data_IF_503310957502
#
_entry.id   IF_503310957502
#
_cell.length_a   1.000
_cell.length_b   1.000
_cell.length_c   1.000
_cell.angle_alpha   90.00
_cell.angle_beta   90.00
_cell.angle_gamma   90.00
#
_symmetry.space_group_name_H-M   'P 1'
#
loop_
_entity.id
_entity.type
_entity.pdbx_description
1 polymer ?
#
# COMPACT_ATOMS: atom_id res chain seq x y z
N UNK A 1 2.13 -37.88 -14.93
CA UNK A 1 2.84 -36.76 -15.50
C UNK A 1 3.79 -36.65 -14.46
N UNK A 2 5.32 -36.92 -14.58
CA UNK A 2 6.21 -36.71 -13.91
C UNK A 2 6.21 -35.67 -12.75
N UNK A 3 6.54 -36.20 -11.25
CA UNK A 3 6.38 -34.74 -10.38
C UNK A 3 7.27 -33.41 -10.38
N UNK A 4 8.01 -33.78 -11.24
CA UNK A 4 9.30 -32.39 -11.61
C UNK A 4 8.18 -31.14 -12.74
N UNK A 5 8.12 -31.88 -13.86
CA UNK A 5 7.54 -32.01 -14.89
C UNK A 5 5.82 -30.90 -14.35
N UNK A 6 5.31 -31.35 -13.41
CA UNK A 6 4.11 -30.57 -12.79
C UNK A 6 4.73 -29.74 -11.65
N UNK A 7 5.92 -29.65 -10.77
CA UNK A 7 5.96 -28.52 -10.39
C UNK A 7 6.67 -27.18 -11.44
N UNK A 8 7.27 -27.53 -12.74
CA UNK A 8 7.94 -26.89 -13.09
C UNK A 8 6.53 -26.17 -14.18
N UNK A 9 5.59 -26.53 -14.52
CA UNK A 9 4.23 -26.21 -15.15
C UNK A 9 3.69 -24.67 -14.45
N UNK A 10 3.46 -25.58 -12.96
CA UNK A 10 2.71 -24.89 -11.46
C UNK A 10 3.66 -23.32 -12.00
N UNK A 11 4.89 -23.93 -11.10
CA UNK A 11 5.72 -22.40 -11.03
C UNK A 11 5.79 -21.67 -12.19
N UNK A 12 5.82 -22.46 -13.22
CA UNK A 12 5.38 -21.40 -14.32
C UNK A 12 3.97 -20.45 -14.58
N UNK A 13 3.34 -21.74 -14.28
CA UNK A 13 1.61 -20.99 -14.25
C UNK A 13 1.65 -19.80 -12.58
N UNK A 14 2.44 -20.12 -12.01
CA UNK A 14 2.48 -19.03 -10.96
C UNK A 14 3.15 -17.45 -11.35
N UNK A 15 4.02 -18.02 -12.07
CA UNK A 15 4.96 -16.59 -12.56
C UNK A 15 4.02 -15.90 -13.41
N UNK A 16 3.40 -16.47 -14.39
CA UNK A 16 2.75 -15.75 -15.02
C UNK A 16 1.28 -15.23 -14.48
N UNK A 17 0.49 -15.68 -13.70
CA UNK A 17 -0.71 -15.70 -13.60
C UNK A 17 -0.30 -14.01 -12.41
N UNK A 18 0.58 -14.41 -11.50
CA UNK A 18 0.64 -13.54 -10.68
C UNK A 18 1.56 -12.15 -10.65
N UNK A 19 2.68 -12.41 -12.50
CA UNK A 19 3.34 -11.57 -12.84
C UNK A 19 2.69 -10.66 -13.59
N UNK A 20 1.46 -11.30 -13.74
CA UNK A 20 0.54 -10.51 -15.01
C UNK A 20 -0.53 -9.77 -14.60
N UNK A 21 -0.66 -10.28 -12.75
CA UNK A 21 -1.76 -9.57 -11.64
C UNK A 21 -0.97 -8.43 -11.84
N UNK A 22 0.43 -7.80 -12.11
CA UNK A 22 1.13 -7.21 -11.40
C UNK A 22 0.54 -5.96 -12.09
N UNK A 23 0.62 -6.42 -14.05
CA UNK A 23 0.78 -5.51 -14.62
C UNK A 23 -0.71 -4.74 -14.86
N UNK A 24 -1.62 -6.12 -14.76
CA UNK A 24 -2.96 -5.51 -14.97
C UNK A 24 -3.50 -4.57 -13.51
N UNK A 25 -2.71 -4.63 -12.56
CA UNK A 25 -3.04 -3.45 -11.36
C UNK A 25 -1.67 -1.61 -11.68
N UNK A 26 -1.09 -2.29 -12.67
CA UNK A 26 -0.23 -1.13 -12.88
C UNK A 26 0.63 -0.71 -12.21
N UNK A 27 0.87 -2.08 -11.33
CA UNK A 27 2.19 -2.30 -9.81
C UNK A 27 3.11 -2.57 -10.70
N UNK A 28 4.27 -1.62 -10.11
CA UNK A 28 5.61 -2.25 -10.70
C UNK A 28 6.03 -3.22 -10.62
N UNK A 29 6.31 -3.67 -11.96
CA UNK A 29 7.16 -5.09 -11.64
C UNK A 29 7.78 -5.76 -10.85
N UNK A 30 7.95 -6.34 -9.99
CA UNK A 30 8.79 -7.26 -8.99
C UNK A 30 9.51 -8.32 -9.36
N UNK A 31 10.77 -7.40 -9.49
CA UNK A 31 11.90 -8.19 -10.12
C UNK A 31 12.30 -9.27 -8.91
N UNK A 32 11.97 -9.02 -7.41
CA UNK A 32 12.27 -10.08 -6.69
C UNK A 32 11.45 -10.98 -6.55
N UNK A 33 10.20 -11.30 -6.68
CA UNK A 33 9.42 -11.94 -6.63
C UNK A 33 9.52 -13.08 -8.35
N UNK A 34 9.29 -12.22 -9.56
CA UNK A 34 9.70 -13.20 -10.36
C UNK A 34 10.93 -14.26 -10.31
N UNK A 35 12.06 -13.65 -9.94
CA UNK A 35 13.60 -14.39 -9.75
C UNK A 35 13.35 -15.28 -8.36
N UNK A 36 12.93 -14.80 -7.34
CA UNK A 36 12.78 -15.95 -6.29
C UNK A 36 11.40 -17.22 -6.94
N UNK A 37 10.69 -16.54 -7.58
CA UNK A 37 9.88 -17.80 -7.74
C UNK A 37 10.39 -18.94 -9.25
N UNK A 38 11.71 -17.97 -10.06
CA UNK A 38 12.33 -19.25 -10.68
C UNK A 38 12.70 -19.87 -10.05
N UNK A 39 13.75 -19.19 -9.31
CA UNK A 39 14.78 -20.10 -8.47
C UNK A 39 14.13 -21.11 -7.72
N UNK A 40 13.19 -20.81 -7.20
CA UNK A 40 12.66 -21.51 -6.03
C UNK A 40 11.99 -23.26 -6.90
N UNK A 41 11.21 -22.74 -8.05
CA UNK A 41 10.81 -23.78 -8.76
C UNK A 41 11.49 -24.46 -9.52
N UNK A 42 12.93 -24.04 -10.17
CA UNK A 42 13.88 -24.90 -10.28
C UNK A 42 14.89 -25.83 -9.42
N UNK A 43 14.62 -25.31 -7.80
CA UNK A 43 15.43 -26.01 -7.05
C UNK A 43 14.57 -27.13 -7.04
N UNK A 44 13.34 -26.84 -6.68
CA UNK A 44 12.40 -27.72 -6.54
C UNK A 44 12.06 -29.19 -7.06
N UNK A 45 11.96 -28.62 -7.79
CA UNK A 45 12.19 -29.68 -9.32
C UNK A 45 13.37 -30.73 -9.51
N UNK A 46 14.60 -29.76 -9.61
CA UNK A 46 15.58 -30.32 -9.67
C UNK A 46 15.56 -31.09 -8.52
N UNK A 47 15.29 -31.05 -6.97
CA UNK A 47 15.97 -31.86 -6.38
C UNK A 47 14.84 -32.84 -6.40
N UNK A 48 13.42 -32.67 -6.35
CA UNK A 48 12.19 -33.86 -6.73
C UNK A 48 12.89 -34.90 -7.72
N UNK A 49 13.90 -34.27 -9.13
CA UNK A 49 14.01 -35.23 -10.01
C UNK A 49 15.09 -35.90 -9.70
N UNK A 50 16.24 -35.36 -8.62
CA UNK A 50 17.73 -35.84 -8.49
C UNK A 50 17.22 -37.29 -7.17
N UNK A 51 16.22 -36.56 -6.45
CA UNK A 51 15.82 -37.75 -5.11
C UNK A 51 14.85 -38.68 -5.68
N UNK A 52 14.31 -38.44 -6.82
CA UNK A 52 13.11 -39.34 -7.06
C UNK A 52 11.85 -39.01 -5.77
N UNK A 53 11.68 -37.82 -5.49
CA UNK A 53 11.02 -37.23 -4.55
C UNK A 53 9.64 -36.82 -4.91
N UNK A 54 8.31 -37.37 -4.09
CA UNK A 54 7.18 -37.25 -4.61
C UNK A 54 6.80 -35.90 -4.22
N UNK A 55 7.31 -34.72 -4.63
CA UNK A 55 6.69 -33.77 -3.77
C UNK A 55 5.42 -33.44 -3.99
N UNK A 56 4.46 -32.90 -2.83
CA UNK A 56 3.41 -32.61 -2.80
C UNK A 56 2.95 -30.80 -3.42
N UNK A 57 1.99 -31.06 -5.06
CA UNK A 57 1.94 -29.58 -5.78
C UNK A 57 1.58 -28.60 -5.66
N UNK A 58 0.80 -28.97 -4.23
CA UNK A 58 0.11 -28.19 -3.46
C UNK A 58 0.60 -27.22 -2.32
N UNK A 59 1.43 -28.07 -1.68
CA UNK A 59 2.66 -28.31 -0.51
C UNK A 59 3.60 -27.20 -1.24
N UNK A 60 4.01 -27.11 -2.70
CA UNK A 60 4.60 -26.40 -3.33
C UNK A 60 4.14 -24.95 -3.61
N UNK A 61 2.98 -25.08 -3.94
CA UNK A 61 2.26 -23.62 -4.19
C UNK A 61 2.02 -22.89 -3.23
N UNK A 62 2.01 -23.70 -1.88
CA UNK A 62 1.76 -22.99 -0.55
C UNK A 62 3.07 -22.49 -0.70
N UNK A 63 4.48 -23.20 -0.44
CA UNK A 63 5.63 -22.75 -0.15
C UNK A 63 6.22 -21.60 -0.94
N UNK A 64 6.08 -21.82 -2.14
CA UNK A 64 6.58 -20.75 -3.44
C UNK A 64 6.09 -19.66 -2.78
N UNK A 65 4.28 -19.59 -3.05
CA UNK A 65 3.60 -18.27 -2.37
C UNK A 65 3.78 -17.50 -0.90
N UNK A 66 4.37 -17.98 0.14
CA UNK A 66 4.48 -17.68 1.50
C UNK A 66 5.89 -17.23 0.73
N UNK A 67 7.00 -17.41 0.49
CA UNK A 67 7.32 -16.88 0.13
C UNK A 67 8.16 -15.68 -0.61
N UNK A 68 7.67 -15.80 -1.93
CA UNK A 68 7.80 -14.89 -2.81
C UNK A 68 6.73 -13.29 -2.63
N UNK A 69 5.58 -13.83 -1.69
CA UNK A 69 4.59 -13.16 -1.01
C UNK A 69 5.19 -12.41 0.56
N UNK A 70 5.61 -13.08 1.19
CA UNK A 70 6.32 -12.79 2.49
C UNK A 70 5.86 -11.12 2.62
N UNK A 71 6.30 -9.93 2.10
CA UNK A 71 6.16 -8.90 2.74
C UNK A 71 4.68 -8.41 2.52
N UNK A 72 4.05 -8.46 1.35
CA UNK A 72 2.55 -8.37 0.99
C UNK A 72 1.89 -9.02 2.45
N UNK A 73 2.20 -10.48 2.62
CA UNK A 73 1.60 -11.31 3.48
C UNK A 73 1.34 -10.45 5.03
N UNK A 74 2.43 -9.69 5.88
CA UNK A 74 3.05 -9.01 6.75
C UNK A 74 2.20 -7.91 6.10
N UNK A 75 2.15 -7.21 5.65
CA UNK A 75 0.79 -5.68 5.30
C UNK A 75 -0.37 -6.62 5.59
N UNK A 76 -0.93 -7.65 4.87
CA UNK A 76 -2.24 -8.05 5.15
C UNK A 76 -2.60 -8.16 7.32
N UNK A 77 -1.27 -8.78 7.81
CA UNK A 77 -1.39 -9.13 9.24
C UNK A 77 -1.57 -7.98 9.69
N UNK A 78 -0.66 -6.86 9.50
CA UNK A 78 -0.62 -5.51 9.94
C UNK A 78 -2.31 -4.84 10.40
N UNK A 79 -2.63 -4.97 8.63
CA UNK A 79 -4.41 -4.46 8.43
C UNK A 79 -5.04 -4.77 9.74
N UNK A 80 -4.83 -6.28 9.74
CA UNK A 80 -5.92 -6.75 10.86
C UNK A 80 -5.30 -6.89 12.11
N UNK A 81 -4.21 -6.36 12.60
CA UNK A 81 -3.83 -5.71 13.69
C UNK A 81 -4.24 -4.64 13.83
N UNK A 82 -4.16 -4.02 12.87
CA UNK A 82 -4.32 -2.24 13.01
C UNK A 82 -6.40 -2.23 13.16
N UNK A 83 -6.84 -2.51 12.34
CA UNK A 83 -8.42 -3.07 12.44
C UNK A 83 -8.96 -3.32 14.03
N UNK A 84 -8.04 -4.16 14.62
CA UNK A 84 -8.44 -4.21 16.27
C UNK A 84 -7.35 -3.84 16.79
N UNK A 85 -7.40 -2.47 16.49
CA UNK A 85 -6.44 -1.26 17.55
C UNK A 85 -5.17 -1.39 18.02
N UNK A 86 -4.08 -2.19 17.69
CA UNK A 86 -3.45 -2.81 17.89
C UNK A 86 -2.14 -2.57 16.99
N UNK A 87 -2.28 -1.10 17.13
CA UNK A 87 -1.35 -0.27 16.13
C UNK A 87 0.36 -0.44 16.47
N UNK A 88 0.22 -0.65 18.10
CA UNK A 88 2.02 -1.04 17.80
C UNK A 88 2.28 -2.60 17.10
N UNK A 89 1.43 -3.33 17.29
CA UNK A 89 1.80 -4.81 16.78
C UNK A 89 1.76 -4.58 15.34
N UNK A 90 0.62 -4.11 14.70
CA UNK A 90 0.79 -3.55 13.28
C UNK A 90 1.98 -2.90 12.95
N UNK A 91 2.18 -1.82 13.36
CA UNK A 91 3.62 -1.22 13.35
C UNK A 91 5.19 -2.24 13.18
N UNK A 92 5.35 -3.21 14.45
CA UNK A 92 6.11 -4.15 14.65
C UNK A 92 6.24 -5.21 13.35
N UNK A 93 5.15 -5.71 13.10
CA UNK A 93 4.61 -6.55 11.77
C UNK A 93 5.33 -5.50 10.53
N UNK A 94 4.65 -4.52 10.57
CA UNK A 94 5.68 -3.64 9.52
C UNK A 94 7.33 -3.81 8.93
N UNK A 95 7.92 -3.27 10.40
CA UNK A 95 9.22 -2.84 10.52
C UNK A 95 9.92 -4.57 10.26
N UNK A 96 8.92 -5.86 10.62
CA UNK A 96 9.39 -6.94 10.21
C UNK A 96 9.39 -6.93 8.50
N UNK A 97 8.17 -6.97 7.95
CA UNK A 97 8.37 -6.73 6.53
C UNK A 97 9.40 -5.91 6.05
N UNK A 98 9.77 -5.16 6.23
CA UNK A 98 10.68 -4.25 5.99
C UNK A 98 12.25 -4.95 5.94
N UNK A 99 12.66 -5.62 7.78
CA UNK A 99 13.58 -6.68 7.70
C UNK A 99 13.58 -7.83 6.46
N UNK A 100 12.39 -8.49 5.80
CA UNK A 100 13.06 -9.20 5.25
C UNK A 100 13.13 -8.93 3.29
N UNK A 101 13.79 -7.55 3.32
CA UNK A 101 14.51 -6.77 2.31
C UNK A 101 13.26 -7.14 1.03
N UNK A 102 11.99 -6.39 0.81
CA UNK A 102 10.90 -6.00 0.04
C UNK A 102 11.81 -5.42 -1.02
N UNK A 103 11.56 -5.79 -2.37
CA UNK A 103 11.83 -4.96 -3.59
C UNK A 103 11.48 -3.56 -3.11
N UNK A 104 11.50 -2.80 -4.08
CA UNK A 104 11.26 -1.21 -4.40
C UNK A 104 9.76 -1.68 -4.30
N UNK A 105 9.00 -2.24 -5.20
CA UNK A 105 7.26 -1.78 -5.14
C UNK A 105 7.15 -1.85 -4.01
N UNK A 106 7.52 -3.10 -3.47
CA UNK A 106 6.43 -4.37 -1.92
C UNK A 106 7.62 -3.01 -1.04
N UNK A 107 8.32 -2.78 -1.05
CA UNK A 107 8.99 -1.65 0.35
C UNK A 107 7.80 -0.33 0.18
N UNK A 108 7.62 0.03 -0.95
CA UNK A 108 6.59 1.18 -1.01
C UNK A 108 4.98 1.02 -0.43
N UNK A 109 4.83 -0.28 -0.74
CA UNK A 109 3.79 -0.87 -0.62
C UNK A 109 3.64 -0.86 1.20
N UNK A 110 4.87 -1.27 1.88
CA UNK A 110 4.73 -1.40 3.47
C UNK A 110 5.15 -0.33 3.51
N UNK A 111 5.53 0.61 3.15
CA UNK A 111 5.15 2.12 3.67
C UNK A 111 4.16 3.44 3.96
N UNK A 112 3.68 2.77 3.33
CA UNK A 112 1.98 3.37 2.89
C UNK A 112 1.57 2.63 3.92
N UNK A 113 1.27 1.56 3.87
CA UNK A 113 0.57 1.16 4.76
C UNK A 113 0.96 1.26 6.88
N UNK A 114 2.29 1.49 6.60
CA UNK A 114 2.87 2.29 8.08
C UNK A 114 2.29 3.29 8.19
N UNK A 115 2.43 4.59 7.16
CA UNK A 115 1.89 5.81 7.25
C UNK A 115 0.27 5.78 7.90
N UNK A 116 -0.56 4.61 7.31
CA UNK A 116 -2.29 5.18 7.64
C UNK A 116 -2.10 4.22 8.94
N UNK A 117 -1.44 3.23 9.55
CA UNK A 117 -1.12 2.62 11.05
C UNK A 117 -0.42 3.92 11.33
N UNK A 118 0.50 4.56 11.55
CA UNK A 118 0.57 6.29 12.15
C UNK A 118 -0.42 6.97 12.11
N UNK A 119 -1.01 7.11 11.45
CA UNK A 119 -2.44 8.21 11.40
C UNK A 119 -3.12 7.60 12.38
N UNK A 120 -3.70 6.08 12.64
CA UNK A 120 -4.45 5.70 13.13
C UNK A 120 -3.69 5.68 14.78
N UNK A 121 -2.44 5.87 14.86
CA UNK A 121 -2.00 5.75 16.25
C UNK A 121 -2.04 7.15 16.77
N UNK A 122 -1.89 8.39 16.05
CA UNK A 122 -1.88 9.84 16.50
C UNK A 122 -1.03 10.15 16.17
N UNK A 123 -0.19 9.39 15.52
CA UNK A 123 1.24 10.12 15.13
C UNK A 123 1.18 10.51 13.52
N UNK A 124 0.29 11.85 13.62
CA UNK A 124 0.71 12.34 12.23
C UNK A 124 1.81 13.08 11.41
N UNK A 125 2.54 13.02 12.58
CA UNK A 125 4.13 13.68 12.23
C UNK A 125 4.98 12.51 11.29
N UNK A 126 4.97 10.97 12.20
CA UNK A 126 5.70 9.81 10.83
C UNK A 126 4.90 9.77 9.90
N UNK A 127 3.53 9.83 10.37
CA UNK A 127 2.81 9.33 9.06
C UNK A 127 3.28 10.31 7.58
N UNK A 128 3.17 11.85 7.50
CA UNK A 128 3.75 12.42 6.85
C UNK A 128 5.13 12.10 6.17
N UNK A 129 6.30 12.13 7.37
CA UNK A 129 7.55 11.51 6.93
C UNK A 129 7.73 10.49 6.15
N UNK A 130 6.76 9.28 5.96
CA UNK A 130 6.50 8.46 5.47
C UNK A 130 6.06 8.36 4.06
N UNK A 131 4.76 9.33 4.02
CA UNK A 131 4.11 9.56 2.59
C UNK A 131 4.96 10.67 1.78
N UNK A 132 5.88 11.28 2.18
CA UNK A 132 7.12 12.08 1.63
C UNK A 132 8.01 11.49 1.32
N UNK A 133 8.24 10.32 1.67
CA UNK A 133 9.09 9.19 1.70
C UNK A 133 8.85 8.37 -0.16
N UNK A 134 7.77 7.68 0.58
CA UNK A 134 6.89 7.23 -0.83
C UNK A 134 6.48 7.93 -1.84
N UNK A 135 6.43 9.44 -1.91
CA UNK A 135 6.18 9.94 -3.14
C UNK A 135 7.52 10.05 -3.73
N UNK A 136 8.76 10.96 -3.10
CA UNK A 136 9.99 10.71 -3.84
C UNK A 136 10.57 9.49 -3.90
N UNK A 137 10.74 8.47 -3.77
CA UNK A 137 10.89 7.15 -4.37
C UNK A 137 9.52 6.50 -5.47
N UNK A 138 8.47 7.01 -5.11
CA UNK A 138 7.60 6.24 -5.99
C UNK A 138 7.85 7.13 -7.41
N UNK A 139 8.33 7.98 -7.77
CA UNK A 139 8.69 8.97 -8.73
C UNK A 139 9.04 8.68 -9.66
N UNK A 140 10.34 7.97 -9.32
CA UNK A 140 11.44 6.81 -10.14
C UNK A 140 10.55 5.36 -10.45
N UNK A 141 10.20 4.84 -9.46
CA UNK A 141 9.91 3.18 -9.45
C UNK A 141 9.01 2.94 -9.68
N UNK A 142 7.73 3.72 -10.52
CA UNK A 142 6.24 3.23 -10.86
C UNK A 142 5.38 2.89 -9.82
N UNK A 143 5.25 4.00 -9.18
CA UNK A 143 4.11 3.81 -7.55
C UNK A 143 2.78 3.88 -8.65
N UNK A 144 2.60 2.54 -8.92
CA UNK A 144 0.67 2.69 -9.74
C UNK A 144 -0.08 3.87 -9.39
N UNK A 145 -0.67 4.55 -10.24
CA UNK A 145 -1.40 6.08 -9.94
C UNK A 145 -2.41 5.96 -9.09
N UNK A 146 -3.41 4.58 -8.23
CA UNK A 146 -4.21 3.98 -7.39
C UNK A 146 -3.05 4.42 -5.92
N UNK A 147 -1.92 3.94 -5.97
CA UNK A 147 -1.52 4.23 -4.85
C UNK A 147 -0.55 5.47 -4.45
N UNK A 148 -0.45 5.96 -5.61
CA UNK A 148 -0.11 7.07 -5.44
C UNK A 148 -0.99 8.75 -4.85
N UNK A 149 -2.19 8.27 -5.72
CA UNK A 149 -3.51 9.61 -5.16
C UNK A 149 -3.96 8.92 -3.86
N UNK A 150 -3.88 7.59 -2.90
CA UNK A 150 -4.03 7.00 -2.34
C UNK A 150 -2.80 7.84 -1.06
N UNK A 151 -1.83 7.54 -1.52
CA UNK A 151 -0.33 8.51 -0.83
C UNK A 151 -1.06 9.83 -0.44
N UNK A 152 -1.54 10.82 -1.70
CA UNK A 152 -1.82 12.37 -1.24
C UNK A 152 -2.61 12.46 -0.43
N UNK A 153 -3.45 11.22 -0.67
CA UNK A 153 -4.89 11.80 0.51
C UNK A 153 -4.32 11.63 1.66
N UNK A 154 -3.93 10.05 1.91
CA UNK A 154 -3.27 9.75 3.50
C UNK A 154 -2.48 11.18 4.24
N UNK A 155 -1.51 11.48 3.27
CA UNK A 155 -0.62 12.64 3.50
C UNK A 155 -1.35 14.03 3.86
N UNK A 156 -2.66 14.27 3.28
CA UNK A 156 -3.52 14.94 3.15
C UNK A 156 -4.22 14.99 5.01
N UNK A 157 -4.76 14.20 5.18
CA UNK A 157 -5.28 13.51 6.42
C UNK A 157 -4.05 13.87 7.67
N UNK A 158 -2.66 13.11 7.11
CA UNK A 158 -2.29 13.45 8.23
C UNK A 158 -1.99 15.35 8.53
N UNK A 159 -1.61 15.86 7.38
CA UNK A 159 -1.19 16.93 7.70
C UNK A 159 -2.27 17.74 8.78
N UNK A 160 -3.35 17.96 8.15
CA UNK A 160 -5.04 17.84 8.61
C UNK A 160 -4.90 17.47 10.13
N UNK A 161 -4.33 16.58 10.42
CA UNK A 161 -4.38 16.14 11.74
C UNK A 161 -3.27 17.07 12.81
N UNK A 162 -2.14 17.62 11.82
CA UNK A 162 -1.59 18.43 12.17
C UNK A 162 -1.68 20.14 12.14
N UNK A 163 -2.72 20.09 11.64
CA UNK A 163 -3.24 21.52 12.05
C UNK A 163 -2.93 22.36 10.09
N UNK A 164 -2.23 21.72 9.26
CA UNK A 164 -1.72 22.21 8.55
C UNK A 164 -2.38 22.27 7.23
N UNK A 165 -3.64 23.05 7.21
CA UNK A 165 -4.73 22.80 6.43
C UNK A 165 -4.45 23.24 4.93
N UNK A 166 -3.52 24.48 4.98
CA UNK A 166 -3.29 24.59 3.44
C UNK A 166 -2.45 23.75 2.81
N UNK A 167 -2.34 22.66 3.48
CA UNK A 167 -0.97 21.77 3.09
C UNK A 167 -2.11 20.78 2.72
N UNK A 168 -2.45 20.01 4.20
CA UNK A 168 -3.94 19.21 3.39
C UNK A 168 -4.63 19.29 2.41
N UNK A 169 -4.94 20.58 1.89
CA UNK A 169 -5.55 21.02 1.04
C UNK A 169 -5.20 20.77 -0.58
N UNK A 170 -3.91 20.86 -0.75
CA UNK A 170 -3.25 20.61 -1.56
C UNK A 170 -3.00 19.36 -2.44
N UNK A 171 -2.96 18.30 -1.03
CA UNK A 171 -2.29 16.69 -1.34
C UNK A 171 -3.74 16.30 -1.67
N UNK A 172 -5.04 16.96 -1.27
CA UNK A 172 -6.31 16.75 -1.43
C UNK A 172 -6.37 16.58 -2.86
N UNK A 173 -6.24 17.98 -3.75
CA UNK A 173 -6.35 18.26 -4.93
C UNK A 173 -5.66 17.37 -5.52
N UNK A 174 -4.20 16.86 -5.00
CA UNK A 174 -3.27 15.62 -5.99
C UNK A 174 -4.05 14.27 -5.90
N UNK A 175 -4.55 13.97 -4.78
CA UNK A 175 -5.10 12.68 -4.70
C UNK A 175 -6.63 12.28 -5.45
N UNK A 176 -7.36 13.95 -5.47
CA UNK A 176 -8.58 13.83 -7.00
C UNK A 176 -8.13 13.71 -8.24
N UNK A 177 -7.22 14.23 -8.49
CA UNK A 177 -6.49 14.78 -10.07
C UNK A 177 -5.45 13.14 -10.16
N UNK A 178 -5.10 12.89 -9.37
CA UNK A 178 -4.09 12.09 -9.77
C UNK A 178 -4.73 10.02 -10.53
N UNK A 179 -5.78 9.85 -9.60
CA UNK A 179 -6.51 8.92 -10.52
C UNK A 179 -8.29 9.26 -10.30
N UNK A 180 -8.88 9.77 -11.15
CA UNK A 180 -10.04 10.13 -10.95
C UNK A 180 -11.39 8.96 -11.18
N UNK A 181 -11.98 8.88 -10.75
CA UNK A 181 -12.94 7.89 -9.87
C UNK A 181 -12.69 6.79 -8.88
N UNK A 182 -11.20 6.74 -8.27
CA UNK A 182 -10.89 5.89 -7.97
C UNK A 182 -11.92 6.16 -6.26
N UNK A 183 -11.53 5.05 -5.06
CA UNK A 183 -12.29 5.40 -3.73
C UNK A 183 -10.97 6.41 -3.13
N UNK A 184 -9.78 6.62 -3.24
CA UNK A 184 -9.20 8.09 -2.93
C UNK A 184 -9.20 9.20 -3.36
N UNK A 185 -9.77 9.48 -4.81
CA UNK A 185 -10.02 10.57 -5.42
C UNK A 185 -11.75 11.29 -4.63
N UNK A 186 -12.48 10.41 -4.57
CA UNK A 186 -13.72 10.75 -4.30
C UNK A 186 -14.20 10.67 -2.84
N UNK A 187 -12.85 10.29 -1.92
CA UNK A 187 -12.93 10.61 -0.58
C UNK A 187 -11.68 11.80 -0.29
N UNK A 188 -10.98 12.30 -1.02
CA UNK A 188 -10.47 13.69 -1.43
C UNK A 188 -11.52 14.54 -1.89
N UNK A 189 -11.95 14.82 -3.06
CA UNK A 189 -13.19 15.45 -3.45
C UNK A 189 -13.82 15.90 -2.17
N UNK A 190 -14.72 14.73 -0.78
CA UNK A 190 -15.36 14.84 0.03
C UNK A 190 -14.82 15.96 0.35
N UNK A 191 -13.43 15.55 0.70
CA UNK A 191 -12.36 16.15 1.98
C UNK A 191 -12.68 17.72 1.97
N UNK A 192 -12.49 17.88 0.45
CA UNK A 192 -12.33 19.41 -0.16
C UNK A 192 -13.58 20.28 -0.08
N UNK A 193 -14.90 19.56 -0.28
CA UNK A 193 -16.38 20.04 -0.26
C UNK A 193 -16.08 20.26 1.04
N UNK A 194 -16.84 19.83 2.15
CA UNK A 194 -16.98 19.50 3.62
C UNK A 194 -16.07 20.92 4.01
N UNK A 195 -14.82 21.37 3.70
CA UNK A 195 -13.98 22.32 4.15
C UNK A 195 -14.40 23.63 3.04
N UNK A 196 -15.37 23.53 2.00
CA UNK A 196 -15.89 24.82 1.07
C UNK A 196 -16.88 25.35 2.08
N UNK A 197 -18.07 24.08 2.85
CA UNK A 197 -18.88 24.33 2.96
C UNK A 197 -18.82 25.10 4.81
N UNK A 198 -17.41 24.29 5.00
CA UNK A 198 -17.00 25.24 6.79
C UNK A 198 -16.56 26.33 6.72
N UNK A 199 -15.78 26.96 5.32
CA UNK A 199 -15.64 28.26 5.65
C UNK A 199 -16.77 29.42 5.41
N UNK A 200 -18.02 28.98 4.46
CA UNK A 200 -18.76 29.35 4.14
C UNK A 200 -20.24 29.80 4.78
N UNK A 201 -19.81 28.76 5.94
CA UNK A 201 -20.75 28.39 7.48
C UNK A 201 -20.19 29.74 8.30
N UNK A 202 -18.71 29.78 7.92
CA UNK A 202 -18.11 30.57 9.28
C UNK A 202 -17.90 32.11 9.05
N UNK A 203 -18.48 32.09 7.55
CA UNK A 203 -18.28 33.68 6.78
C UNK A 203 -19.76 34.26 6.97
N UNK A 204 -20.55 33.17 7.23
CA UNK A 204 -21.85 34.24 7.18
C UNK A 204 -22.34 33.88 8.85
N UNK A 205 -21.82 33.45 9.63
CA UNK A 205 -21.88 33.78 11.15
C UNK A 205 -21.06 34.83 11.73
N UNK A 206 -20.12 34.75 11.12
CA UNK A 206 -19.32 36.33 11.38
C UNK A 206 -19.87 37.79 10.73
N UNK A 207 -20.82 37.48 9.97
CA UNK A 207 -21.44 38.47 9.25
C UNK A 207 -22.78 38.98 10.32
N UNK A 208 -23.33 37.80 10.28
CA UNK A 208 -24.18 37.94 11.74
C UNK A 208 -24.10 38.58 12.82
N UNK A 209 -23.15 38.41 13.56
CA UNK A 209 -22.47 38.38 14.92
C UNK A 209 -21.84 40.34 14.64
N UNK A 210 -21.08 40.94 13.75
CA UNK A 210 -21.41 42.33 13.32
C UNK A 210 -23.00 42.92 13.20
N UNK A 211 -23.16 42.35 12.50
CA UNK A 211 -24.44 43.10 12.70
C UNK A 211 -25.49 43.47 13.43
N UNK A 212 -25.59 42.29 15.00
CA UNK A 212 -26.01 42.26 16.14
C UNK A 212 -25.29 43.49 16.79
N UNK A 213 -24.48 43.60 16.74
CA UNK A 213 -23.69 45.07 17.69
C UNK A 213 -23.37 46.12 17.34
N UNK A 214 -24.30 46.42 15.90
CA UNK A 214 -24.64 47.83 15.07
C UNK A 214 -25.86 48.45 15.65
N UNK A 215 -26.89 47.19 16.06
CA UNK A 215 -28.40 47.84 16.56
C UNK A 215 -28.08 47.79 18.12
#
# INVERSE_FOLDING_TARGET
MDSHLLILLLGFLYAVLFGGMSLLRGEGFSMQFTLEGIVITLLIAAGDFFSNSDVNPVLFLIFIYLITMRSRLLVDFANLFSNRGRQRNAVSILQTALRLYPDKPSRLIVLVNMGIIQIRRENPQSAQSLFEMVLEEGEESGLGLRHRAACHYNLGVALQQQGQEAQAVRQFREAANGFPGSPFSRAAEEALEQRKHSKKGATKSSKASDQDKIT
#
